data_IF_198468316701
#
_entry.id   IF_198468316701
#
_cell.length_a   1.000
_cell.length_b   1.000
_cell.length_c   1.000
_cell.angle_alpha   90.00
_cell.angle_beta   90.00
_cell.angle_gamma   90.00
#
_symmetry.space_group_name_H-M   'P 1'
#
loop_
_entity.id
_entity.type
_entity.pdbx_description
1 polymer ?
#
# COMPACT_ATOMS: atom_id res chain seq x y z
N UNK A 1 -5.40 -3.96 -24.31
CA UNK A 1 -5.74 -2.13 -23.85
C UNK A 1 -5.35 -1.50 -22.08
N UNK A 2 -5.56 -2.84 -21.45
CA UNK A 2 -4.93 -2.89 -19.85
C UNK A 2 -2.93 -2.46 -19.88
N UNK A 3 -2.30 -3.55 -20.30
CA UNK A 3 -1.12 -2.94 -20.62
C UNK A 3 -0.98 -1.26 -20.87
N UNK A 4 -1.58 -0.81 -21.93
CA UNK A 4 -1.04 0.57 -22.79
C UNK A 4 -1.75 1.35 -22.04
N UNK A 5 -2.40 1.08 -20.74
CA UNK A 5 -2.86 2.30 -19.98
C UNK A 5 -1.98 2.16 -18.55
N UNK A 6 -2.05 0.76 -18.05
CA UNK A 6 -0.63 0.32 -16.97
C UNK A 6 0.57 1.16 -17.27
N UNK A 7 1.29 1.26 -18.51
CA UNK A 7 2.39 1.67 -19.52
C UNK A 7 2.27 3.29 -18.73
N UNK A 8 1.20 3.91 -19.22
CA UNK A 8 0.71 5.25 -19.03
C UNK A 8 1.02 5.69 -17.56
N UNK A 9 0.48 5.32 -17.03
CA UNK A 9 0.28 5.10 -15.58
C UNK A 9 1.32 5.00 -15.10
N UNK A 10 2.09 4.17 -15.34
CA UNK A 10 3.36 4.29 -14.83
C UNK A 10 4.68 4.93 -14.91
N UNK A 11 4.75 5.86 -15.64
CA UNK A 11 5.19 7.13 -16.06
C UNK A 11 4.97 8.14 -15.44
N UNK A 12 4.06 8.16 -15.12
CA UNK A 12 3.20 9.58 -14.29
C UNK A 12 3.49 8.94 -12.86
N UNK A 13 3.07 7.91 -12.34
CA UNK A 13 3.74 7.28 -10.86
C UNK A 13 4.97 7.06 -10.59
N UNK A 14 5.56 6.78 -11.63
CA UNK A 14 7.24 6.53 -10.73
C UNK A 14 8.02 7.82 -10.09
N UNK A 15 7.02 9.14 -10.84
CA UNK A 15 7.83 10.12 -9.95
C UNK A 15 7.10 10.55 -9.42
N UNK A 16 6.02 10.13 -9.05
CA UNK A 16 4.73 10.73 -7.61
C UNK A 16 5.33 9.94 -6.28
N UNK A 17 5.48 8.58 -6.70
CA UNK A 17 5.17 7.13 -5.73
C UNK A 17 6.36 7.64 -4.38
N UNK A 18 6.26 7.54 -3.63
CA UNK A 18 6.94 7.99 -2.12
C UNK A 18 8.51 6.90 -2.35
N UNK A 19 9.60 7.14 -1.89
CA UNK A 19 10.84 6.22 -2.01
C UNK A 19 10.14 5.12 -1.55
N UNK A 20 9.36 5.10 -0.17
CA UNK A 20 9.26 4.32 0.76
C UNK A 20 8.77 3.04 0.43
N UNK A 21 7.85 2.89 -0.76
CA UNK A 21 7.40 1.77 -1.56
C UNK A 21 8.39 0.91 -2.69
N UNK A 22 8.35 -0.21 -2.36
CA UNK A 22 9.37 -0.80 -3.15
C UNK A 22 8.53 -1.94 -3.66
N UNK A 23 7.14 -2.54 -3.32
CA UNK A 23 6.53 -3.48 -4.24
C UNK A 23 6.11 -2.62 -5.33
N UNK A 24 6.23 -3.63 -6.48
CA UNK A 24 5.68 -3.33 -7.69
C UNK A 24 5.62 -2.32 -8.47
N UNK A 25 7.26 -2.10 -8.31
CA UNK A 25 7.92 -0.88 -8.65
C UNK A 25 8.91 -1.44 -9.46
N UNK A 26 9.91 -1.31 -10.62
CA UNK A 26 10.91 -2.16 -11.29
C UNK A 26 12.08 -1.11 -10.73
N UNK A 27 13.10 -2.63 -10.83
CA UNK A 27 14.36 -1.90 -10.18
C UNK A 27 14.47 -2.25 -8.67
N UNK A 28 12.95 -2.18 -7.58
CA UNK A 28 13.07 -2.40 -6.69
C UNK A 28 12.52 -3.93 -6.06
N UNK A 29 13.19 -3.86 -4.84
CA UNK A 29 13.00 -5.23 -4.24
C UNK A 29 12.81 -4.95 -2.82
N UNK A 30 12.86 -6.35 -1.96
CA UNK A 30 12.59 -6.60 -0.70
C UNK A 30 13.67 -5.84 -0.14
N UNK A 31 14.93 -6.78 -0.62
CA UNK A 31 16.22 -6.34 0.20
C UNK A 31 16.34 -4.79 0.12
N UNK A 32 15.94 -3.65 -1.09
CA UNK A 32 15.65 -2.08 -0.37
C UNK A 32 15.09 -2.01 0.82
N UNK A 33 14.06 -2.57 1.09
CA UNK A 33 13.51 -2.29 2.62
C UNK A 33 14.28 -3.06 3.84
N UNK A 34 14.53 -4.02 3.56
CA UNK A 34 15.66 -4.50 4.43
C UNK A 34 16.94 -3.74 4.72
N UNK A 35 17.30 -2.92 3.60
CA UNK A 35 18.66 -2.43 4.18
C UNK A 35 18.54 -0.82 4.55
N UNK A 36 16.80 -0.37 3.81
CA UNK A 36 16.78 1.20 4.52
C UNK A 36 16.58 0.97 6.18
N UNK A 37 15.40 -0.42 6.93
CA UNK A 37 15.11 -0.65 7.58
C UNK A 37 16.63 -1.09 8.58
N UNK A 38 17.68 -1.67 8.01
CA UNK A 38 18.64 -1.56 8.75
C UNK A 38 19.40 -0.47 9.01
N UNK A 39 19.27 0.30 7.89
CA UNK A 39 19.56 1.69 8.00
C UNK A 39 19.23 2.75 9.11
N UNK A 40 18.29 2.43 9.07
CA UNK A 40 17.34 3.44 10.20
C UNK A 40 17.70 2.53 11.66
N UNK A 41 17.76 1.54 11.84
CA UNK A 41 18.34 1.23 13.27
C UNK A 41 19.49 0.92 13.43
N UNK A 42 20.73 0.96 12.40
CA UNK A 42 22.07 0.90 12.85
C UNK A 42 22.67 1.92 13.05
N UNK A 43 22.31 3.16 12.93
CA UNK A 43 23.58 4.51 13.06
C UNK A 43 23.90 4.74 14.25
N UNK A 44 25.51 4.73 14.68
CA UNK A 44 25.67 4.40 15.61
C UNK A 44 25.65 5.91 16.56
N UNK A 45 24.83 5.85 17.29
CA UNK A 45 24.54 6.44 18.73
C UNK A 45 24.68 5.59 19.92
N UNK A 46 25.52 5.77 20.52
CA UNK A 46 25.67 5.27 22.17
C UNK A 46 24.57 5.10 22.87
N UNK A 47 23.61 4.20 23.30
CA UNK A 47 22.55 3.51 24.54
C UNK A 47 21.16 3.79 23.29
N UNK A 48 20.89 3.49 21.87
CA UNK A 48 20.00 4.22 21.66
C UNK A 48 18.94 2.42 21.51
N UNK A 49 17.67 2.68 21.82
CA UNK A 49 17.34 1.79 22.13
C UNK A 49 16.46 0.99 20.61
N UNK A 50 15.82 0.18 20.48
CA UNK A 50 14.66 0.21 19.23
C UNK A 50 13.59 -0.54 19.33
N UNK A 51 12.88 -0.40 18.36
CA UNK A 51 11.47 -0.60 18.24
C UNK A 51 11.01 -0.32 17.37
N UNK A 52 10.22 -1.70 16.34
CA UNK A 52 10.03 -2.39 14.97
C UNK A 52 8.43 -2.88 15.49
N UNK A 53 7.53 -2.80 14.40
CA UNK A 53 6.30 -3.34 14.50
C UNK A 53 5.86 -3.53 12.74
N UNK A 54 5.97 -4.87 12.42
CA UNK A 54 5.16 -4.93 11.00
C UNK A 54 3.68 -5.24 10.94
N UNK A 55 2.82 -4.32 9.78
CA UNK A 55 2.05 -4.88 9.93
C UNK A 55 1.56 -5.59 8.90
N UNK A 56 -0.08 -6.60 8.85
CA UNK A 56 -0.07 -7.31 7.55
C UNK A 56 -1.52 -6.76 7.37
N UNK A 57 -2.14 -7.01 6.41
CA UNK A 57 -3.54 -6.80 5.72
C UNK A 57 -4.32 -8.34 6.01
N UNK A 58 -5.53 -8.24 6.33
CA UNK A 58 -6.07 -9.34 5.85
C UNK A 58 -7.20 -9.09 4.36
N UNK A 59 -6.56 -9.81 3.24
CA UNK A 59 -7.11 -10.04 1.77
C UNK A 59 -6.89 -8.45 1.35
N UNK A 60 -5.80 -7.84 1.64
CA UNK A 60 -5.50 -6.15 1.21
C UNK A 60 -6.16 -5.93 -0.36
N UNK A 61 -5.32 -7.12 -1.23
CA UNK A 61 -6.12 -6.89 -2.52
C UNK A 61 -7.80 -6.72 -2.80
N UNK A 62 -8.13 -7.57 -2.23
CA UNK A 62 -9.65 -7.82 -2.49
C UNK A 62 -10.94 -7.05 -1.81
N UNK A 63 -9.82 -6.41 -0.60
CA UNK A 63 -10.92 -5.12 0.27
C UNK A 63 -10.70 -4.05 -0.03
N UNK A 64 -9.64 -3.15 -0.71
CA UNK A 64 -9.90 -1.83 -1.04
C UNK A 64 -10.62 -1.24 -1.84
N UNK A 65 -11.07 -0.06 -1.69
CA UNK A 65 -12.12 0.28 -1.84
C UNK A 65 -11.92 1.28 -3.38
N UNK A 66 -12.59 0.74 -4.17
CA UNK A 66 -12.92 1.64 -5.87
C UNK A 66 -12.99 2.87 -5.75
N UNK A 67 -13.63 3.50 -4.72
CA UNK A 67 -13.28 5.22 -4.89
C UNK A 67 -12.51 6.03 -4.12
N UNK A 68 -12.08 5.64 -3.23
CA UNK A 68 -10.48 5.58 -2.46
C UNK A 68 -9.08 4.61 -3.69
N UNK A 69 -9.57 4.35 -4.23
CA UNK A 69 -8.31 4.25 -5.58
C UNK A 69 -8.74 5.36 -6.36
N UNK A 70 -9.56 5.18 -7.01
CA UNK A 70 -9.60 6.77 -7.84
C UNK A 70 -9.44 8.22 -7.30
N UNK A 71 -9.94 8.40 -5.63
CA UNK A 71 -9.16 9.42 -5.47
C UNK A 71 -7.99 9.42 -5.18
N UNK A 72 -7.16 8.69 -5.27
CA UNK A 72 -5.70 8.40 -4.76
C UNK A 72 -4.94 9.00 -6.34
N UNK A 73 -5.86 8.47 -7.35
CA UNK A 73 -5.09 8.74 -9.22
C UNK A 73 -5.31 9.94 -8.94
N UNK A 74 -6.80 10.34 -8.12
CA UNK A 74 -6.66 12.37 -9.09
C UNK A 74 -5.26 12.69 -7.87
N UNK A 75 -5.30 12.46 -6.96
CA UNK A 75 -4.03 13.01 -5.71
C UNK A 75 -2.95 12.77 -6.27
N UNK A 76 -2.33 12.22 -7.54
CA UNK A 76 -1.55 11.75 -8.48
C UNK A 76 -1.80 12.50 -9.55
N UNK A 77 -2.40 13.09 -9.98
CA UNK A 77 -2.35 13.94 -10.82
C UNK A 77 -2.97 12.94 -12.65
N UNK A 78 -3.63 11.72 -12.08
CA UNK A 78 -3.89 10.38 -13.71
C UNK A 78 -4.79 11.51 -14.62
N UNK A 79 -4.23 11.29 -15.23
CA UNK A 79 -5.31 12.25 -16.62
C UNK A 79 -6.43 11.80 -16.86
N UNK A 80 -7.62 12.66 -16.36
CA UNK A 80 -9.44 12.29 -16.14
C UNK A 80 -9.51 11.41 -17.00
N UNK A 81 -8.99 11.28 -18.11
CA UNK A 81 -9.46 9.84 -19.14
C UNK A 81 -9.29 8.28 -18.87
N UNK A 82 -7.92 8.29 -17.84
CA UNK A 82 -7.53 6.97 -17.78
C UNK A 82 -7.98 6.94 -16.23
N UNK A 83 -8.30 7.98 -15.46
CA UNK A 83 -9.08 7.42 -13.80
C UNK A 83 -11.02 7.14 -14.74
N UNK A 84 -11.30 7.73 -15.72
CA UNK A 84 -12.46 7.52 -15.89
C UNK A 84 -12.58 5.81 -16.40
N UNK A 85 -11.55 5.65 -16.90
CA UNK A 85 -11.47 3.90 -17.53
C UNK A 85 -11.15 3.45 -16.62
N UNK A 86 -10.45 3.60 -16.30
CA UNK A 86 -9.75 2.60 -14.34
C UNK A 86 -10.92 2.46 -13.32
N UNK A 87 -11.58 3.51 -13.61
CA UNK A 87 -13.11 3.48 -12.61
C UNK A 87 -14.16 2.34 -13.18
N UNK A 88 -13.73 1.96 -14.44
CA UNK A 88 -14.84 1.11 -15.03
C UNK A 88 -14.26 0.06 -15.28
N UNK A 89 -13.23 0.08 -15.16
CA UNK A 89 -12.21 -1.60 -14.97
C UNK A 89 -12.41 -1.72 -13.76
N UNK A 90 -12.70 -1.14 -12.87
CA UNK A 90 -12.73 -1.92 -11.48
C UNK A 90 -14.44 -1.85 -10.82
N UNK A 91 -15.04 -1.10 -11.21
CA UNK A 91 -16.90 -1.26 -10.89
C UNK A 91 -17.64 -2.20 -11.71
N UNK A 92 -18.44 -3.30 -11.04
CA UNK A 92 -19.21 -3.81 -11.73
C UNK A 92 -18.90 -5.24 -12.34
N UNK A 93 -17.11 -5.90 -11.75
CA UNK A 93 -17.26 -6.65 -11.62
C UNK A 93 -17.92 -7.72 -11.88
N UNK A 94 -17.47 -9.65 -12.09
CA UNK A 94 -18.46 -10.46 -12.42
C UNK A 94 -17.19 -11.57 -11.89
N UNK A 95 -17.28 -12.62 -11.51
CA UNK A 95 -16.39 -13.97 -11.68
C UNK A 95 -17.33 -14.94 -11.09
N UNK A 96 -16.87 -16.28 -12.00
CA UNK A 96 -17.71 -17.70 -11.39
C UNK A 96 -16.13 -18.60 -10.89
N UNK A 97 -16.03 -19.45 -10.48
CA UNK A 97 -14.89 -20.28 -10.20
C UNK A 97 -15.20 -21.45 -11.07
N UNK A 98 -14.39 -21.92 -11.92
CA UNK A 98 -14.62 -23.00 -12.75
C UNK A 98 -13.87 -24.04 -12.92
N UNK A 99 -14.85 -25.57 -12.18
CA UNK A 99 -13.71 -26.66 -11.72
C UNK A 99 -14.07 -28.06 -12.67
N UNK A 100 -13.35 -28.32 -13.27
CA UNK A 100 -14.11 -29.29 -14.66
C UNK A 100 -15.13 -28.53 -15.79
N UNK A 101 -16.04 -29.22 -15.26
CA UNK A 101 -17.29 -29.04 -16.13
C UNK A 101 -18.41 -28.25 -15.71
N UNK A 102 -17.78 -28.39 -14.42
CA UNK A 102 -18.77 -27.54 -13.64
C UNK A 102 -18.71 -25.88 -12.81
N UNK A 103 -19.08 -24.84 -12.74
CA UNK A 103 -19.40 -23.40 -12.45
C UNK A 103 -19.88 -23.11 -11.35
N UNK A 104 -19.56 -22.38 -10.46
CA UNK A 104 -19.96 -21.85 -9.38
C UNK A 104 -21.21 -20.81 -9.66
N UNK A 105 -22.74 -20.61 -9.33
CA UNK A 105 -22.75 -19.21 -9.46
C UNK A 105 -22.04 -17.88 -9.84
N UNK A 106 -22.50 -17.00 -10.15
CA UNK A 106 -22.17 -15.39 -10.25
C UNK A 106 -21.49 -15.27 -9.40
N UNK A 107 -20.51 -14.39 -8.58
CA UNK A 107 -20.29 -13.52 -7.63
C UNK A 107 -19.71 -12.01 -8.43
N UNK A 108 -20.32 -10.97 -7.53
CA UNK A 108 -20.58 -9.53 -7.78
C UNK A 108 -19.12 -8.97 -6.78
N UNK A 109 -18.13 -8.37 -7.44
CA UNK A 109 -16.94 -7.56 -6.42
C UNK A 109 -17.56 -6.12 -6.87
N UNK A 110 -17.62 -5.24 -5.71
CA UNK A 110 -17.80 -4.09 -4.87
C UNK A 110 -16.41 -3.23 -4.43
N UNK A 111 -15.55 -3.71 -4.13
CA UNK A 111 -14.53 -3.75 -3.87
C UNK A 111 -13.25 -4.41 -4.39
N UNK A 112 -12.04 -3.95 -3.87
CA UNK A 112 -10.51 -4.60 -4.84
C UNK A 112 -10.24 -4.65 -6.20
N UNK A 113 -8.95 -5.12 -6.04
CA UNK A 113 -8.47 -5.14 -7.52
C UNK A 113 -8.71 -6.11 -7.90
N UNK A 114 -8.51 -6.38 -9.33
CA UNK A 114 -8.50 -8.03 -9.96
C UNK A 114 -7.18 -8.35 -9.88
N UNK A 115 -6.45 -9.32 -8.75
CA UNK A 115 -5.63 -10.15 -8.80
C UNK A 115 -5.08 -10.94 -10.20
N UNK A 116 -3.81 -10.90 -11.15
CA UNK A 116 -3.26 -11.37 -11.91
C UNK A 116 -3.31 -10.35 -12.97
N UNK A 117 -4.27 -9.20 -12.76
CA UNK A 117 -4.10 -7.89 -13.86
C UNK A 117 -2.82 -7.44 -13.70
N UNK A 118 -2.33 -6.32 -14.72
CA UNK A 118 -1.37 -5.51 -14.94
C UNK A 118 -1.12 -4.48 -14.04
N UNK A 119 -2.70 -3.75 -13.86
CA UNK A 119 -3.43 -2.56 -13.40
C UNK A 119 -3.84 -2.89 -11.99
N UNK A 120 -4.44 -4.20 -11.50
CA UNK A 120 -4.48 -4.38 -10.23
C UNK A 120 -3.27 -3.87 -9.11
N UNK A 121 -1.97 -4.00 -9.46
CA UNK A 121 -0.87 -3.79 -8.06
C UNK A 121 -1.12 -2.22 -8.70
N UNK A 122 -0.48 -1.65 -9.73
CA UNK A 122 -0.26 -0.20 -9.61
C UNK A 122 -1.68 0.24 -9.27
N UNK A 123 -2.49 -0.07 -9.03
CA UNK A 123 -3.86 1.11 -8.58
C UNK A 123 -3.67 0.87 -7.12
N UNK A 124 -3.47 -0.40 -6.82
CA UNK A 124 -3.46 -0.75 -5.23
C UNK A 124 -1.93 0.20 -4.72
N UNK A 125 -0.76 0.21 -5.50
CA UNK A 125 0.27 0.90 -4.90
C UNK A 125 0.21 2.49 -4.42
N UNK A 126 -1.01 3.42 -5.66
CA UNK A 126 -1.06 4.47 -5.46
C UNK A 126 -2.06 4.79 -4.67
N UNK A 127 -3.14 3.78 -4.04
CA UNK A 127 -3.73 4.16 -2.46
C UNK A 127 -3.30 3.95 -1.37
N UNK A 128 -1.88 3.22 -1.30
CA UNK A 128 -0.86 3.28 -0.14
C UNK A 128 -0.31 4.19 -0.46
N UNK A 129 -0.09 4.91 -1.35
CA UNK A 129 0.87 5.96 -1.21
C UNK A 129 0.39 7.25 -0.52
N UNK A 130 -0.93 7.52 -0.43
CA UNK A 130 -1.72 8.35 1.06
C UNK A 130 -1.59 8.06 2.18
N UNK A 131 -1.24 6.77 2.60
CA UNK A 131 -1.03 6.52 3.75
C UNK A 131 0.89 6.70 4.01
N UNK A 132 1.66 6.41 3.24
CA UNK A 132 2.99 6.88 3.05
C UNK A 132 3.32 7.70 3.31
N UNK A 133 2.13 8.74 2.64
CA UNK A 133 2.61 10.46 2.96
C UNK A 133 2.02 11.17 4.24
N UNK A 134 1.05 10.38 4.97
CA UNK A 134 0.12 10.50 6.17
C UNK A 134 1.98 10.36 7.40
N UNK A 135 1.92 8.91 7.45
CA UNK A 135 3.22 8.10 8.07
C UNK A 135 4.47 9.55 7.97
N UNK A 136 4.75 10.14 6.36
CA UNK A 136 5.79 10.41 6.53
C UNK A 136 5.94 11.87 7.69
N UNK A 137 4.70 12.08 7.93
CA UNK A 137 4.02 13.20 8.94
C UNK A 137 4.36 13.66 10.27
N UNK A 138 4.88 11.97 10.94
CA UNK A 138 4.76 11.50 12.33
C UNK A 138 6.46 11.49 12.30
N UNK A 139 7.35 12.29 13.38
CA UNK A 139 8.51 12.77 13.27
C UNK A 139 9.32 11.50 13.85
N UNK A 140 10.60 11.09 13.68
CA UNK A 140 10.92 10.23 14.12
C UNK A 140 10.98 8.66 13.50
N UNK A 141 9.58 8.29 12.91
CA UNK A 141 8.80 7.22 12.53
C UNK A 141 10.15 6.85 10.88
N UNK A 142 10.62 5.30 11.08
CA UNK A 142 10.93 4.99 10.02
C UNK A 142 9.77 4.22 9.03
N UNK A 143 9.61 4.34 8.36
CA UNK A 143 8.56 3.72 7.58
C UNK A 143 8.89 3.11 6.51
N UNK A 144 8.69 1.54 5.65
CA UNK A 144 9.01 1.28 4.58
C UNK A 144 7.76 -0.04 4.28
N UNK A 145 7.84 0.25 2.66
CA UNK A 145 6.35 -0.70 2.53
C UNK A 145 6.98 -1.69 1.44
N UNK A 146 6.77 -2.67 1.49
CA UNK A 146 6.88 -3.94 0.20
C UNK A 146 5.26 -4.34 0.35
N UNK A 147 5.09 -3.58 -0.85
CA UNK A 147 3.36 -3.86 -1.22
C UNK A 147 2.47 -3.40 -0.44
N UNK A 148 1.74 -4.43 -0.18
CA UNK A 148 0.69 -4.03 1.48
C UNK A 148 1.51 -4.79 2.70
N UNK A 149 2.76 -4.84 2.51
CA UNK A 149 3.43 -5.46 3.91
C UNK A 149 4.15 -3.77 4.52
N UNK A 150 3.66 -3.01 5.36
CA UNK A 150 4.10 -1.58 6.42
C UNK A 150 5.37 -2.44 7.59
N UNK A 151 6.18 -1.76 7.29
CA UNK A 151 7.11 -2.14 8.50
C UNK A 151 7.23 -0.32 8.88
N UNK A 152 7.00 -0.34 10.20
CA UNK A 152 6.93 0.77 11.36
C UNK A 152 8.17 0.79 12.17
N UNK A 153 9.33 1.74 12.41
CA UNK A 153 10.26 1.55 13.45
C UNK A 153 10.86 2.79 13.78
N UNK A 154 10.87 2.93 15.36
CA UNK A 154 11.86 4.01 15.88
C UNK A 154 12.98 3.76 16.81
N UNK A 155 14.04 4.80 16.51
CA UNK A 155 15.37 4.46 17.30
C UNK A 155 15.76 5.71 18.27
N UNK A 156 15.63 5.31 19.68
CA UNK A 156 15.13 6.96 20.83
C UNK A 156 16.38 6.12 21.71
N UNK A 157 17.11 7.00 22.68
CA UNK A 157 17.15 6.65 23.96
C UNK A 157 16.33 6.48 24.93
N UNK A 158 15.47 6.92 24.90
CA UNK A 158 13.90 6.83 25.48
C UNK A 158 12.97 6.34 25.06
N UNK A 159 12.41 5.43 25.77
CA UNK A 159 11.66 3.86 25.33
C UNK A 159 10.43 4.57 25.04
N UNK A 160 9.85 5.38 26.38
CA UNK A 160 8.75 6.37 26.16
C UNK A 160 8.36 6.70 25.04
N UNK A 161 9.19 7.15 24.42
CA UNK A 161 9.52 8.28 22.88
C UNK A 161 9.07 7.15 22.01
N UNK A 162 10.02 5.76 21.78
CA UNK A 162 9.72 4.83 20.88
C UNK A 162 8.46 4.56 20.96
N UNK A 163 7.67 3.86 22.02
CA UNK A 163 6.37 3.28 22.31
C UNK A 163 5.37 4.51 21.93
N UNK A 164 5.53 5.62 22.16
CA UNK A 164 4.51 6.63 21.48
C UNK A 164 4.42 6.90 19.89
N UNK A 165 5.65 6.86 19.53
CA UNK A 165 6.06 7.04 17.82
C UNK A 165 5.26 5.89 17.20
N UNK A 166 5.76 4.61 17.65
CA UNK A 166 5.29 3.71 17.31
C UNK A 166 3.49 3.65 16.96
N UNK A 167 3.01 4.52 18.40
CA UNK A 167 1.98 4.18 18.67
C UNK A 167 1.05 5.33 17.73
N UNK A 168 1.47 6.22 17.47
CA UNK A 168 1.51 7.40 16.45
C UNK A 168 0.81 7.09 15.28
N UNK A 169 2.13 6.02 14.92
CA UNK A 169 2.13 5.85 13.46
C UNK A 169 1.01 4.58 13.23
N UNK A 170 0.74 3.88 14.64
CA UNK A 170 -0.28 2.99 14.31
C UNK A 170 -1.66 3.69 14.30
N UNK A 171 -1.84 4.89 14.99
CA UNK A 171 -2.88 5.16 14.97
C UNK A 171 -3.36 5.60 13.16
N UNK A 172 -2.75 6.04 13.05
CA UNK A 172 -2.16 6.71 11.29
C UNK A 172 -2.53 5.58 10.48
N UNK A 173 -2.01 4.35 10.11
CA UNK A 173 -2.59 2.82 10.09
C UNK A 173 -3.98 2.74 10.06
N UNK A 174 -4.17 2.67 11.30
CA UNK A 174 -5.90 1.98 11.39
C UNK A 174 -6.62 2.99 11.18
N UNK A 175 -6.78 4.14 11.41
CA UNK A 175 -7.57 5.30 10.88
C UNK A 175 -7.59 5.52 8.76
N UNK A 176 -6.31 4.85 8.52
CA UNK A 176 -6.26 5.22 7.29
C UNK A 176 -7.08 3.37 6.79
N UNK A 177 -6.49 2.73 7.32
CA UNK A 177 -7.10 1.18 6.87
C UNK A 177 -9.21 1.07 7.08
N UNK A 178 -9.47 1.93 8.15
CA UNK A 178 -10.78 2.35 8.20
C UNK A 178 -11.00 2.66 6.97
N UNK A 179 -10.75 3.67 6.43
CA UNK A 179 -11.05 4.84 5.63
C UNK A 179 -10.96 4.08 3.97
N UNK A 180 -9.94 2.95 4.16
CA UNK A 180 -10.28 1.94 2.47
C UNK A 180 -10.35 1.08 2.92
N UNK A 181 -11.16 0.43 3.89
CA UNK A 181 -11.88 -0.77 4.11
C UNK A 181 -10.71 -1.66 4.44
N UNK A 182 -9.95 -1.69 4.51
CA UNK A 182 -9.30 -2.50 4.53
C UNK A 182 -9.22 -2.77 6.31
N UNK A 183 -8.50 -4.51 6.46
CA UNK A 183 -9.10 -4.81 7.97
C UNK A 183 -7.40 -5.13 7.90
N UNK A 184 -6.77 -5.09 9.29
CA UNK A 184 -5.20 -4.76 9.75
C UNK A 184 -5.37 -6.51 10.51
N UNK A 185 -4.65 -7.47 9.85
CA UNK A 185 -4.29 -8.68 10.52
C UNK A 185 -4.04 -7.84 11.65
N UNK A 186 -4.42 -9.24 13.06
CA UNK A 186 -4.10 -8.95 14.84
C UNK A 186 -4.06 -10.50 14.97
N UNK A 187 -3.72 -11.22 14.47
CA UNK A 187 -3.51 -12.79 14.64
C UNK A 187 -2.34 -13.11 14.78
#
# INVERSE_FOLDING_TARGET
MEQIIAARIRDVIETKLTPQQSGFRPGHSTLDQLLHLRAALTRPTIDSRKGAVFVGYAKAFDTVDHDRIVSAMREMDIPPHIIRWSASFLKGRQAKVRVNSKSSPLMHFNRGVPQGTVLGPLTFIMALNTLIKRLSQVPLLFHGFFADDPTLAVRHINRDIINTTLQQGLNVVDEWSKNYFMEVNVD
#
